data_IF_204329566467
#
_entry.id   IF_204329566467
#
_cell.length_a   1.000
_cell.length_b   1.000
_cell.length_c   1.000
_cell.angle_alpha   90.00
_cell.angle_beta   90.00
_cell.angle_gamma   90.00
#
_symmetry.space_group_name_H-M   'P 1'
#
loop_
_entity.id
_entity.type
_entity.pdbx_description
1 polymer ?
#
# COMPACT_ATOMS: atom_id res chain seq x y z
N UNK A 1 0.43 -8.33 -7.48
CA UNK A 1 1.56 -7.15 -7.70
C UNK A 1 1.87 -6.99 -8.78
N UNK A 2 2.67 -5.84 -9.60
CA UNK A 2 3.15 -5.40 -10.84
C UNK A 2 4.73 -6.07 -11.01
N UNK A 3 4.95 -6.35 -11.59
CA UNK A 3 6.08 -6.89 -12.11
C UNK A 3 7.33 -5.94 -12.50
N UNK A 4 6.44 -4.67 -12.88
CA UNK A 4 6.99 -3.40 -13.08
C UNK A 4 7.08 -2.08 -12.16
N UNK A 5 7.71 -1.08 -12.07
CA UNK A 5 6.91 -0.36 -11.74
C UNK A 5 6.40 0.88 -12.41
N UNK A 6 5.42 1.36 -12.17
CA UNK A 6 4.42 2.00 -13.24
C UNK A 6 3.93 3.71 -12.41
N UNK A 7 3.51 4.82 -13.22
CA UNK A 7 3.31 5.94 -12.38
C UNK A 7 1.71 5.59 -11.86
N UNK A 8 1.26 6.16 -10.89
CA UNK A 8 0.04 6.05 -10.06
C UNK A 8 -0.57 7.32 -10.61
N UNK A 9 -1.57 6.85 -11.66
CA UNK A 9 -2.34 7.77 -11.86
C UNK A 9 -3.49 8.33 -11.44
N UNK A 10 -4.00 8.12 -9.62
CA UNK A 10 -4.59 8.88 -9.15
C UNK A 10 -4.19 9.53 -7.78
N UNK A 11 -4.70 10.52 -7.26
CA UNK A 11 -4.09 11.19 -6.38
C UNK A 11 -4.31 10.25 -5.34
N UNK A 12 -3.17 10.45 -4.41
CA UNK A 12 -2.78 9.51 -3.49
C UNK A 12 -2.40 10.45 -2.07
N UNK A 13 -2.92 10.17 -0.99
CA UNK A 13 -2.13 10.73 0.11
C UNK A 13 -1.30 9.50 0.98
N UNK A 14 -0.07 9.78 1.73
CA UNK A 14 0.34 8.08 1.93
C UNK A 14 0.92 8.68 3.19
N UNK A 15 1.11 7.95 4.19
CA UNK A 15 2.02 7.45 5.86
C UNK A 15 2.55 6.17 5.93
N UNK A 16 3.81 6.76 6.62
CA UNK A 16 4.75 5.77 6.89
C UNK A 16 5.38 5.86 8.40
N UNK A 17 4.98 4.71 8.99
CA UNK A 17 5.47 4.27 9.82
C UNK A 17 5.81 3.11 10.57
N UNK A 18 7.07 3.65 10.56
CA UNK A 18 8.06 2.22 10.52
C UNK A 18 9.27 1.86 11.31
N UNK A 19 9.96 1.33 11.51
CA UNK A 19 11.62 1.01 12.40
C UNK A 19 12.47 1.90 10.69
N UNK A 20 12.43 1.83 10.01
CA UNK A 20 13.12 2.70 9.05
C UNK A 20 13.04 4.11 8.74
N UNK A 21 11.51 4.19 9.19
CA UNK A 21 11.01 5.90 8.48
C UNK A 21 9.84 6.27 9.86
N UNK A 22 9.66 7.35 10.54
CA UNK A 22 8.34 7.97 10.69
C UNK A 22 8.48 9.45 10.06
N UNK A 23 6.82 9.08 9.52
CA UNK A 23 6.53 10.56 9.02
C UNK A 23 5.42 11.00 9.97
N UNK A 24 5.67 12.79 10.66
CA UNK A 24 4.61 12.96 11.42
C UNK A 24 3.47 13.44 10.95
N UNK A 25 3.03 13.46 9.70
CA UNK A 25 1.62 13.38 8.95
C UNK A 25 1.99 12.99 7.49
N UNK A 26 0.39 12.61 7.17
CA UNK A 26 0.55 11.67 5.55
C UNK A 26 0.53 12.92 4.67
N UNK A 27 1.48 12.30 3.37
CA UNK A 27 1.60 13.54 2.53
C UNK A 27 1.29 13.33 1.29
N UNK A 28 1.23 13.66 0.00
CA UNK A 28 0.96 13.47 -1.23
C UNK A 28 1.87 12.51 -2.01
N UNK A 29 1.32 11.27 -2.53
CA UNK A 29 2.42 10.55 -3.24
C UNK A 29 2.96 11.60 -4.65
N UNK A 30 4.29 11.47 -5.41
CA UNK A 30 4.83 11.77 -6.41
C UNK A 30 5.39 10.92 -7.14
N UNK A 31 5.38 10.90 -8.47
CA UNK A 31 5.48 10.47 -9.17
C UNK A 31 7.20 10.59 -9.83
N UNK A 32 7.22 11.36 -9.74
CA UNK A 32 8.66 12.06 -10.21
C UNK A 32 9.97 12.54 -9.39
N UNK A 33 9.82 11.68 -8.16
CA UNK A 33 10.84 12.10 -7.19
C UNK A 33 11.67 11.11 -7.23
N UNK A 34 12.88 11.51 -6.77
CA UNK A 34 14.05 10.37 -6.85
C UNK A 34 14.21 9.55 -5.99
N UNK A 35 14.39 8.22 -5.78
CA UNK A 35 14.54 7.37 -5.23
C UNK A 35 14.65 7.80 -3.68
N UNK A 36 15.14 8.27 -3.62
CA UNK A 36 16.52 8.41 -2.55
C UNK A 36 15.84 9.77 -1.76
N UNK A 37 14.74 10.50 -2.40
CA UNK A 37 14.48 11.90 -1.72
C UNK A 37 12.26 11.39 -1.17
N UNK A 38 12.21 10.07 -1.76
CA UNK A 38 10.49 9.26 -2.07
C UNK A 38 10.55 8.44 -0.55
N UNK A 39 9.74 8.72 0.63
CA UNK A 39 9.74 8.05 1.42
C UNK A 39 8.57 6.78 1.27
N UNK A 40 7.93 6.78 0.42
CA UNK A 40 7.44 5.79 -0.23
C UNK A 40 7.98 4.70 -0.82
N UNK A 41 9.28 4.53 -1.31
CA UNK A 41 10.10 3.96 -2.40
C UNK A 41 9.91 2.75 -1.57
N UNK A 42 10.06 1.52 -2.24
CA UNK A 42 9.44 0.28 -2.28
C UNK A 42 8.43 -0.10 -1.49
N UNK A 43 7.76 0.69 -1.04
CA UNK A 43 6.67 0.73 0.01
C UNK A 43 5.15 0.69 -0.36
N UNK A 44 5.01 1.93 -1.30
CA UNK A 44 4.00 2.18 -2.12
C UNK A 44 4.69 2.13 -3.55
N UNK A 45 4.00 1.42 -4.68
CA UNK A 45 4.56 1.04 -5.75
C UNK A 45 3.10 0.86 -6.38
N UNK A 46 3.58 1.62 -7.69
CA UNK A 46 2.25 1.79 -9.05
C UNK A 46 2.63 0.74 -10.17
N UNK A 47 2.04 -0.37 -10.44
CA UNK A 47 1.67 -0.65 -11.29
C UNK A 47 0.57 -0.91 -12.72
N UNK A 48 0.74 -1.03 -14.03
CA UNK A 48 -0.54 -1.21 -14.95
C UNK A 48 -0.71 -2.49 -15.21
N UNK A 49 -1.95 -2.65 -15.33
CA UNK A 49 -3.01 -3.44 -15.42
C UNK A 49 -2.60 -4.58 -15.98
N UNK A 50 -1.22 -4.66 -17.47
CA UNK A 50 -0.70 -5.38 -18.24
C UNK A 50 0.54 -5.98 -18.25
N UNK A 51 1.26 -4.92 -16.50
CA UNK A 51 2.20 -5.90 -15.63
C UNK A 51 1.65 -7.07 -14.56
N UNK A 52 0.25 -6.67 -14.12
CA UNK A 52 0.19 -7.97 -13.41
C UNK A 52 0.70 -8.94 -13.10
N UNK A 53 1.28 -9.33 -11.86
CA UNK A 53 2.13 -10.53 -11.62
C UNK A 53 1.81 -11.22 -10.27
N UNK A 54 1.53 -12.60 -10.30
CA UNK A 54 1.24 -13.79 -9.42
C UNK A 54 3.18 -14.16 -8.35
N UNK A 55 4.41 -13.38 -8.90
CA UNK A 55 5.25 -13.54 -8.44
C UNK A 55 5.56 -12.16 -7.66
N UNK A 56 6.31 -12.62 -6.64
CA UNK A 56 6.92 -11.35 -5.43
C UNK A 56 8.33 -11.49 -5.57
N UNK A 57 9.59 -10.53 -5.22
CA UNK A 57 10.96 -10.34 -5.81
C UNK A 57 11.26 -11.44 -4.51
N UNK A 58 10.98 -11.71 -3.83
CA UNK A 58 11.90 -12.36 -2.23
C UNK A 58 11.04 -14.12 -2.37
N UNK A 59 9.59 -14.44 -2.74
CA UNK A 59 8.68 -15.75 -2.47
C UNK A 59 8.74 -16.30 -3.51
N UNK A 60 9.31 -15.93 -4.83
CA UNK A 60 9.33 -16.45 -5.77
C UNK A 60 7.22 -16.38 -6.70
N UNK A 61 7.00 -17.36 -7.35
CA UNK A 61 5.47 -17.53 -8.01
C UNK A 61 5.03 -17.86 -6.49
N UNK A 62 3.65 -16.85 -5.97
CA UNK A 62 2.87 -17.45 -5.35
C UNK A 62 1.85 -18.05 -5.82
N UNK A 63 1.09 -17.21 -7.00
CA UNK A 63 0.26 -17.71 -7.53
C UNK A 63 0.12 -18.62 -8.73
N UNK A 64 -0.68 -18.96 -9.66
CA UNK A 64 -0.66 -19.65 -11.05
C UNK A 64 -1.28 -18.57 -12.53
N UNK A 65 -1.91 -17.49 -11.95
CA UNK A 65 -3.00 -17.05 -12.49
C UNK A 65 -2.48 -15.44 -13.06
N UNK A 66 -2.05 -14.92 -12.22
CA UNK A 66 -1.55 -13.71 -13.02
C UNK A 66 -0.16 -13.72 -13.65
N UNK A 67 0.28 -12.85 -14.64
CA UNK A 67 1.95 -13.20 -15.51
C UNK A 67 1.35 -14.10 -16.63
N UNK A 68 0.68 -15.17 -16.64
CA UNK A 68 0.45 -15.17 -17.65
C UNK A 68 -1.12 -14.91 -18.17
N UNK A 69 -1.88 -14.15 -17.71
CA UNK A 69 -3.22 -13.74 -17.60
C UNK A 69 -3.09 -11.99 -17.54
N UNK A 70 -2.94 -11.09 -18.08
CA UNK A 70 -2.94 -9.47 -18.12
C UNK A 70 -4.33 -8.58 -18.02
N UNK A 71 -4.59 -7.53 -17.38
CA UNK A 71 -5.18 -7.03 -17.56
C UNK A 71 -5.30 -6.21 -17.91
N UNK A 72 -6.46 -4.98 -18.23
CA UNK A 72 -6.49 -4.32 -19.33
C UNK A 72 -5.28 -2.75 -18.72
N UNK A 73 -4.60 -2.63 -20.00
CA UNK A 73 -3.71 -1.43 -19.26
C UNK A 73 -4.11 -0.42 -18.41
N UNK A 74 -5.14 0.15 -18.97
CA UNK A 74 -5.61 1.17 -18.42
C UNK A 74 -6.52 1.31 -16.72
N UNK A 75 -5.68 -0.11 -16.46
CA UNK A 75 -6.19 -0.03 -14.73
C UNK A 75 -4.52 0.40 -14.00
N UNK A 76 -4.95 1.11 -12.97
CA UNK A 76 -3.97 1.80 -12.06
C UNK A 76 -3.56 0.63 -11.17
N UNK A 77 -2.75 -0.20 -10.72
CA UNK A 77 -2.67 -1.15 -9.53
C UNK A 77 -1.76 -0.24 -8.79
N UNK A 78 -2.33 -0.71 -7.21
CA UNK A 78 -0.87 0.48 -6.49
C UNK A 78 -0.98 -0.68 -5.36
N UNK A 79 0.83 -1.64 -5.08
CA UNK A 79 0.68 -1.85 -4.24
C UNK A 79 1.36 -1.20 -2.76
N UNK A 80 0.87 -1.73 -1.64
CA UNK A 80 1.14 -1.09 -0.51
C UNK A 80 1.82 -2.14 0.25
N UNK A 81 3.39 -2.07 0.85
CA UNK A 81 3.57 -3.09 1.47
C UNK A 81 3.84 -2.38 3.03
N UNK A 82 4.03 -3.52 3.79
CA UNK A 82 3.84 -2.62 5.28
C UNK A 82 5.21 -2.37 5.50
N UNK A 83 6.50 -2.38 4.78
CA UNK A 83 7.85 -1.71 4.93
C UNK A 83 8.26 -2.86 6.16
N UNK A 84 8.92 -1.77 6.64
CA UNK A 84 10.30 -2.88 7.70
C UNK A 84 9.27 -3.83 8.72
N UNK A 85 9.65 -2.61 10.01
CA UNK A 85 8.42 -3.18 11.12
C UNK A 85 7.43 -1.75 11.95
N UNK A 86 6.27 -2.16 11.03
CA UNK A 86 5.46 -0.98 11.06
C UNK A 86 4.14 -0.76 10.59
N UNK A 87 3.99 -0.09 9.87
CA UNK A 87 2.33 0.16 9.16
C UNK A 87 2.69 1.19 8.26
N UNK A 88 2.77 1.47 6.95
CA UNK A 88 1.91 2.06 5.45
C UNK A 88 0.91 1.80 5.51
N UNK A 89 0.03 2.99 4.99
CA UNK A 89 -1.07 3.12 4.67
C UNK A 89 -1.07 4.13 3.50
N UNK A 90 -2.05 4.19 2.74
CA UNK A 90 -3.03 4.74 1.93
C UNK A 90 -3.98 5.48 1.65
N UNK A 91 -4.65 6.66 1.46
CA UNK A 91 -5.69 7.19 1.28
C UNK A 91 -6.10 7.80 -0.30
N UNK A 92 -6.82 7.29 -0.79
CA UNK A 92 -7.67 7.86 -2.02
C UNK A 92 -8.85 8.49 -2.05
N UNK A 93 -9.46 9.59 -2.44
CA UNK A 93 -10.51 10.32 -2.77
C UNK A 93 -11.18 9.62 -3.71
N UNK A 94 -12.93 9.13 -3.54
CA UNK A 94 -13.32 7.77 -4.13
C UNK A 94 -13.83 9.05 -5.65
N UNK A 95 -14.01 10.70 -5.42
CA UNK A 95 -14.62 11.42 -6.44
C UNK A 95 -13.10 11.35 -7.71
N UNK A 96 -12.08 10.72 -7.10
CA UNK A 96 -11.04 11.07 -8.17
C UNK A 96 -10.95 9.91 -9.38
N UNK A 97 -11.42 8.99 -9.03
CA UNK A 97 -11.30 7.54 -9.62
C UNK A 97 -12.24 7.98 -10.88
N UNK A 98 -11.67 7.85 -12.31
CA UNK A 98 -12.40 7.97 -13.39
C UNK A 98 -12.60 6.56 -13.68
N UNK A 99 -13.91 7.11 -14.38
CA UNK A 99 -14.73 5.94 -15.51
C UNK A 99 -13.37 5.54 -16.35
N UNK A 100 -13.84 3.90 -16.39
CA UNK A 100 -12.53 3.06 -17.25
C UNK A 100 -11.24 3.42 -17.67
N UNK A 101 -10.80 3.96 -16.07
CA UNK A 101 -9.61 3.89 -15.28
C UNK A 101 -9.54 3.22 -13.74
N UNK A 102 -10.21 2.14 -13.77
CA UNK A 102 -9.93 1.49 -12.63
C UNK A 102 -8.55 1.52 -11.64
N UNK A 103 -8.93 1.09 -10.32
CA UNK A 103 -7.49 1.18 -9.46
C UNK A 103 -7.93 0.11 -8.88
N UNK A 104 -6.55 -1.05 -8.86
CA UNK A 104 -6.49 -2.12 -8.02
C UNK A 104 -5.47 -1.74 -6.89
N UNK A 105 -6.17 -2.00 -5.83
CA UNK A 105 -4.91 -1.95 -4.74
C UNK A 105 -4.67 -3.42 -4.04
N UNK A 106 -3.22 -3.67 -4.27
CA UNK A 106 -3.10 -4.79 -3.56
C UNK A 106 -1.93 -5.12 -2.02
N UNK A 107 -2.24 -6.07 -1.24
CA UNK A 107 -0.90 -5.91 -0.36
C UNK A 107 0.45 -6.87 -0.84
N UNK A 108 0.37 -7.54 -2.23
CA UNK A 108 1.10 -8.20 -2.20
C UNK A 108 1.13 -10.00 -1.61
N UNK A 109 1.71 -10.43 -1.37
CA UNK A 109 1.48 -11.77 -0.68
C UNK A 109 1.59 -11.44 1.15
N UNK A 110 0.58 -11.92 1.34
CA UNK A 110 0.48 -11.94 3.08
C UNK A 110 1.49 -13.29 3.59
N UNK A 111 2.24 -12.79 4.66
CA UNK A 111 3.03 -13.84 5.09
C UNK A 111 3.26 -13.83 6.95
N UNK A 112 1.87 -13.54 7.38
CA UNK A 112 2.02 -13.04 8.57
C UNK A 112 1.65 -11.44 9.35
N UNK A 113 1.45 -10.63 7.79
CA UNK A 113 1.00 -9.05 8.01
C UNK A 113 -0.38 -9.11 7.91
N UNK A 114 -0.54 -8.25 8.27
CA UNK A 114 -2.52 -7.61 8.57
C UNK A 114 -2.13 -6.40 7.55
N UNK A 115 -3.42 -6.58 6.79
CA UNK A 115 -4.31 -6.14 5.41
C UNK A 115 -5.46 -5.16 6.00
N UNK A 116 -5.78 -3.85 6.06
CA UNK A 116 -7.02 -3.60 6.25
C UNK A 116 -7.17 -2.18 5.35
N UNK A 117 -8.74 -2.58 4.74
CA UNK A 117 -9.40 -1.54 4.19
C UNK A 117 -10.51 -0.67 4.51
N UNK A 118 -10.81 0.40 4.35
CA UNK A 118 -11.88 1.00 4.81
C UNK A 118 -12.39 2.25 4.09
N UNK A 119 -13.82 3.04 4.31
CA UNK A 119 -14.42 3.81 3.76
C UNK A 119 -14.71 4.69 4.59
N UNK A 120 -14.60 6.25 4.46
CA UNK A 120 -14.60 7.22 5.58
C UNK A 120 -15.13 8.82 4.68
N UNK A 121 -15.64 9.29 4.89
CA UNK A 121 -16.18 10.52 4.36
C UNK A 121 -16.00 10.68 2.58
N UNK A 122 -15.99 9.51 1.59
CA UNK A 122 -16.25 10.15 0.64
C UNK A 122 -13.99 9.44 0.01
N UNK A 123 -13.51 8.66 1.38
CA UNK A 123 -12.28 8.45 0.73
C UNK A 123 -12.24 6.65 1.10
N UNK A 124 -11.32 6.45 0.40
CA UNK A 124 -10.89 4.80 0.67
C UNK A 124 -9.38 4.83 1.09
N UNK A 125 -8.99 3.48 2.03
CA UNK A 125 -7.94 3.88 2.86
C UNK A 125 -7.69 2.12 2.80
N UNK A 126 -6.32 1.83 2.63
CA UNK A 126 -5.63 1.12 3.02
C UNK A 126 -4.43 0.73 3.77
N UNK A 127 -4.22 -0.14 4.16
CA UNK A 127 -3.22 0.00 5.40
C UNK A 127 -2.45 -0.93 5.57
N UNK A 128 -0.96 -1.50 5.34
CA UNK A 128 -0.77 -2.51 5.71
C UNK A 128 0.23 -2.68 6.72
N UNK A 129 0.16 -3.80 7.49
CA UNK A 129 0.96 -3.58 9.30
C UNK A 129 1.45 -5.03 8.87
N UNK A 130 2.87 -5.02 9.94
CA UNK A 130 3.35 -6.22 9.78
C UNK A 130 5.08 -5.51 10.28
N UNK A 131 5.69 -7.12 10.98
CA UNK A 131 6.88 -7.21 11.66
C UNK A 131 7.90 -7.80 10.87
N UNK A 132 9.06 -7.58 11.07
CA UNK A 132 10.33 -8.45 10.06
C UNK A 132 10.17 -9.30 11.04
N UNK A 133 10.75 -10.66 10.78
CA UNK A 133 11.06 -11.91 11.66
C UNK A 133 12.16 -11.15 12.41
N UNK A 134 12.18 -11.84 14.20
CA UNK A 134 12.61 -11.64 14.90
C UNK A 134 12.87 -10.03 15.26
N UNK A 135 11.96 -9.04 15.23
CA UNK A 135 11.17 -8.06 15.70
C UNK A 135 10.51 -8.72 16.99
N UNK A 136 10.59 -7.28 17.90
CA UNK A 136 9.91 -7.50 19.00
C UNK A 136 8.93 -6.71 19.01
N UNK A 137 9.01 -6.03 18.44
CA UNK A 137 8.05 -4.69 18.80
C UNK A 137 6.72 -5.20 18.28
N UNK A 138 5.55 -4.88 19.42
CA UNK A 138 4.19 -4.85 19.30
C UNK A 138 3.66 -3.63 18.24
N UNK A 139 3.69 -4.55 17.05
CA UNK A 139 2.97 -3.48 16.31
C UNK A 139 1.02 -3.56 16.29
N UNK A 140 1.03 -3.97 17.16
CA UNK A 140 -1.05 -4.13 17.25
C UNK A 140 -1.20 -2.96 18.38
N UNK A 141 -0.16 -2.07 19.12
CA UNK A 141 -0.47 -1.03 19.93
C UNK A 141 0.12 0.59 18.71
N UNK A 142 0.95 0.53 18.51
CA UNK A 142 1.04 1.52 17.23
C UNK A 142 0.03 1.54 16.52
N UNK A 143 -0.81 0.38 15.76
CA UNK A 143 -2.01 0.30 15.30
C UNK A 143 -2.75 0.73 15.96
N UNK A 144 -2.85 0.38 17.00
CA UNK A 144 -4.43 0.55 17.91
C UNK A 144 -4.32 2.18 17.95
N UNK A 145 -3.09 2.73 18.30
CA UNK A 145 -2.89 4.14 19.21
C UNK A 145 -3.30 5.05 17.60
N UNK A 146 -3.17 4.68 16.39
CA UNK A 146 -3.53 5.31 14.91
C UNK A 146 -5.09 5.15 14.84
N UNK A 147 -5.34 3.85 15.00
CA UNK A 147 -7.34 3.93 14.63
C UNK A 147 -7.91 4.72 15.52
N UNK A 148 -7.12 4.53 17.13
CA UNK A 148 -7.69 6.35 18.06
C UNK A 148 -7.58 7.47 17.47
N UNK A 149 -6.54 7.56 16.97
CA UNK A 149 -6.55 8.90 16.54
C UNK A 149 -7.42 9.22 15.57
N UNK A 150 -7.27 8.49 14.21
CA UNK A 150 -8.13 8.72 13.22
C UNK A 150 -9.91 8.71 13.40
N UNK A 151 -10.01 8.01 14.50
CA UNK A 151 -11.66 7.45 14.44
C UNK A 151 -12.59 7.54 15.89
N UNK A 152 -11.38 7.82 17.00
CA UNK A 152 -11.98 8.80 18.08
C UNK A 152 -12.68 6.97 18.63
N UNK A 153 -12.04 6.04 18.51
CA UNK A 153 -13.60 4.76 19.21
C UNK A 153 -12.11 4.04 20.08
N UNK A 154 -11.97 3.57 21.21
CA UNK A 154 -11.89 2.36 21.68
C UNK A 154 -12.11 1.13 21.08
N UNK A 155 -11.67 0.07 20.93
CA UNK A 155 -11.70 -1.34 20.55
C UNK A 155 -12.24 -2.10 21.52
N UNK A 156 -13.01 -1.97 22.79
CA UNK A 156 -13.37 -2.36 23.75
C UNK A 156 -14.75 -4.00 23.60
#
# INVERSE_FOLDING_TARGET
MGSEEAPINVPVVAHRYDSNRELAQAIPLRNNVPRQENPFHDVVMGFLGDQVTSSESDSGAIGVHWGKNTLDPNITGINVVNGASGTVGIRIALKDIQAGHPVIVTSGALSGCTMIYAVKDGYFFAYHTGQRPGDNVIISKIFEKKLKDNYGKNLD
#
